data_IF_160787426866
#
_entry.id   IF_160787426866
#
_cell.length_a   1.000
_cell.length_b   1.000
_cell.length_c   1.000
_cell.angle_alpha   90.00
_cell.angle_beta   90.00
_cell.angle_gamma   90.00
#
_symmetry.space_group_name_H-M   'P 1'
#
loop_
_entity.id
_entity.type
_entity.pdbx_description
1 polymer ?
#
# COMPACT_ATOMS: atom_id res chain seq x y z
N UNK A 1 -22.67 -10.76 -22.80
CA UNK A 1 -22.58 -9.73 -21.72
C UNK A 1 -20.95 -9.62 -22.01
N UNK A 2 -20.47 -8.90 -22.34
CA UNK A 2 -18.61 -8.70 -22.37
C UNK A 2 -17.76 -9.57 -21.09
N UNK A 3 -16.87 -9.90 -21.03
CA UNK A 3 -15.51 -10.32 -20.04
C UNK A 3 -15.61 -8.85 -19.03
N UNK A 4 -15.45 -8.13 -19.36
CA UNK A 4 -15.34 -6.81 -19.00
C UNK A 4 -16.24 -5.80 -18.32
N UNK A 5 -17.58 -5.94 -18.55
CA UNK A 5 -18.78 -6.19 -18.09
C UNK A 5 -19.08 -6.40 -16.51
N UNK A 6 -18.88 -8.06 -17.02
CA UNK A 6 -19.20 -9.02 -15.95
C UNK A 6 -17.52 -8.60 -14.51
N UNK A 7 -16.72 -8.63 -15.44
CA UNK A 7 -15.54 -7.97 -13.78
C UNK A 7 -15.74 -6.33 -13.41
N UNK A 8 -16.03 -5.44 -14.60
CA UNK A 8 -16.66 -4.76 -14.01
C UNK A 8 -17.95 -4.29 -12.83
N UNK A 9 -18.96 -4.95 -12.69
CA UNK A 9 -19.99 -5.39 -11.79
C UNK A 9 -19.35 -6.13 -11.11
N UNK A 10 -18.73 -6.98 -10.81
CA UNK A 10 -18.07 -7.65 -9.46
C UNK A 10 -17.10 -6.94 -8.92
N UNK A 11 -15.95 -5.99 -9.54
CA UNK A 11 -15.40 -4.60 -8.76
C UNK A 11 -16.32 -4.08 -8.33
N UNK A 12 -17.50 -3.56 -8.89
CA UNK A 12 -18.67 -2.59 -7.98
C UNK A 12 -19.16 -2.95 -6.86
N UNK A 13 -18.95 -3.93 -7.04
CA UNK A 13 -20.30 -4.65 -5.91
C UNK A 13 -19.21 -4.99 -4.70
N UNK A 14 -17.58 -5.45 -4.81
CA UNK A 14 -16.80 -5.99 -3.92
C UNK A 14 -16.49 -4.25 -3.09
N UNK A 15 -16.38 -3.10 -3.93
CA UNK A 15 -15.65 -1.64 -3.78
C UNK A 15 -17.14 -0.98 -3.41
N UNK A 16 -18.12 -1.92 -3.15
CA UNK A 16 -19.08 -0.99 -2.75
C UNK A 16 -19.18 -0.35 -1.83
N UNK A 17 -20.65 -0.34 -0.86
CA UNK A 17 -20.82 0.39 0.45
C UNK A 17 -20.64 -0.84 0.97
N UNK A 18 -20.69 -2.03 1.31
CA UNK A 18 -20.00 -3.07 2.16
C UNK A 18 -18.98 -2.88 2.86
N UNK A 19 -17.69 -3.10 1.99
CA UNK A 19 -16.54 -2.73 1.69
C UNK A 19 -16.03 -0.88 2.36
N UNK A 20 -16.44 -0.22 2.15
CA UNK A 20 -15.86 0.84 2.25
C UNK A 20 -16.43 1.54 3.68
N UNK A 21 -17.94 0.82 3.99
CA UNK A 21 -17.88 0.64 5.98
C UNK A 21 -17.50 0.20 6.13
N UNK A 22 -16.95 -1.17 6.07
CA UNK A 22 -16.31 -1.70 6.63
C UNK A 22 -14.62 -1.29 7.23
N UNK A 23 -14.24 -0.92 5.88
CA UNK A 23 -12.76 -0.58 5.53
C UNK A 23 -12.67 1.14 7.08
N UNK A 24 -13.80 2.10 6.55
CA UNK A 24 -13.91 3.22 7.84
C UNK A 24 -13.86 2.98 9.03
N UNK A 25 -15.30 2.20 8.61
CA UNK A 25 -15.80 1.87 10.07
C UNK A 25 -14.37 0.82 11.53
N UNK A 26 -14.05 0.31 10.78
CA UNK A 26 -12.87 -0.66 11.50
C UNK A 26 -11.98 0.69 12.13
N UNK A 27 -10.95 1.87 10.89
CA UNK A 27 -10.62 2.70 11.28
C UNK A 27 -10.68 3.46 12.08
N UNK A 28 -12.68 3.98 11.79
CA UNK A 28 -12.78 4.76 12.94
C UNK A 28 -13.32 4.24 14.35
N UNK A 29 -13.19 2.96 14.59
CA UNK A 29 -13.55 2.14 15.68
C UNK A 29 -12.29 2.12 16.43
N UNK A 30 -11.09 1.97 15.52
CA UNK A 30 -9.56 1.65 16.28
C UNK A 30 -8.94 3.12 16.52
N UNK A 31 -9.71 4.15 16.07
CA UNK A 31 -9.25 5.35 16.52
C UNK A 31 -9.81 5.93 17.58
N UNK A 32 -11.25 5.94 17.99
CA UNK A 32 -11.49 6.14 18.83
C UNK A 32 -10.98 5.24 19.84
N UNK A 33 -11.14 3.51 20.07
CA UNK A 33 -11.02 2.85 21.50
C UNK A 33 -9.65 2.84 21.91
N UNK A 34 -8.89 3.44 21.00
CA UNK A 34 -7.21 3.75 21.04
C UNK A 34 -6.53 5.21 21.58
N UNK A 35 -8.17 6.22 21.42
CA UNK A 35 -8.05 7.51 21.92
C UNK A 35 -6.82 8.44 20.80
N UNK A 36 -6.98 7.75 19.37
CA UNK A 36 -6.17 8.44 18.30
C UNK A 36 -4.83 8.30 18.08
N UNK A 37 -4.31 7.05 18.81
CA UNK A 37 -3.17 6.42 18.72
C UNK A 37 -2.26 7.16 17.66
N UNK A 38 -2.92 7.65 16.67
CA UNK A 38 -2.07 7.63 15.46
C UNK A 38 -1.29 9.47 15.15
N UNK A 39 -1.91 9.84 16.13
CA UNK A 39 -1.94 11.26 16.38
C UNK A 39 -1.16 11.53 17.56
N UNK A 40 -1.75 10.98 18.87
CA UNK A 40 -0.73 11.04 19.95
C UNK A 40 0.60 10.30 19.98
N UNK A 41 0.84 9.11 19.62
CA UNK A 41 1.52 8.65 19.27
C UNK A 41 2.97 8.56 18.31
N UNK A 42 2.11 9.30 17.21
CA UNK A 42 3.05 9.45 15.77
C UNK A 42 4.62 9.50 16.41
N UNK A 43 4.71 10.77 16.71
CA UNK A 43 6.34 11.51 17.32
C UNK A 43 7.00 9.70 17.93
N UNK A 44 6.37 9.31 18.67
CA UNK A 44 6.84 7.80 19.61
C UNK A 44 7.54 6.74 18.32
N UNK A 45 6.26 6.87 17.31
CA UNK A 45 6.37 6.03 16.73
C UNK A 45 7.79 5.53 15.54
N UNK A 46 7.97 6.95 15.22
CA UNK A 46 9.19 7.77 14.24
C UNK A 46 10.61 7.84 14.93
N UNK A 47 10.39 7.71 16.44
CA UNK A 47 11.63 7.52 17.09
C UNK A 47 11.25 6.17 17.35
N UNK A 48 10.58 5.17 17.26
CA UNK A 48 10.87 3.55 17.19
C UNK A 48 11.08 2.82 16.12
N UNK A 49 11.24 3.64 14.90
CA UNK A 49 11.32 3.50 13.89
C UNK A 49 12.83 3.09 13.53
N UNK A 50 13.62 4.22 14.25
CA UNK A 50 15.51 4.30 14.28
C UNK A 50 16.02 3.32 15.18
N UNK A 51 15.42 3.35 16.56
CA UNK A 51 16.00 3.32 17.87
C UNK A 51 15.94 1.76 17.51
N UNK A 52 16.84 0.51 17.91
CA UNK A 52 16.91 -0.69 18.16
C UNK A 52 16.16 -0.99 19.54
N UNK A 53 15.30 -2.24 19.38
CA UNK A 53 14.63 -2.36 20.75
C UNK A 53 15.92 -3.43 21.57
N UNK A 54 16.51 -3.05 22.36
CA UNK A 54 17.14 -3.24 23.54
C UNK A 54 16.79 -4.48 24.81
N UNK A 55 17.64 -5.17 24.39
CA UNK A 55 17.87 -6.80 25.33
C UNK A 55 17.77 -8.24 24.33
N UNK A 56 18.70 -9.29 25.71
CA UNK A 56 19.10 -10.20 24.81
C UNK A 56 17.64 -11.18 24.32
N UNK A 57 17.76 -11.72 23.21
CA UNK A 57 16.80 -13.12 23.07
C UNK A 57 15.81 -12.64 22.08
N UNK A 58 15.86 -11.23 20.98
CA UNK A 58 14.87 -10.62 20.47
C UNK A 58 14.39 -11.68 18.96
N UNK A 59 13.16 -12.28 19.44
CA UNK A 59 12.71 -13.35 18.21
C UNK A 59 12.25 -12.37 16.78
N UNK A 60 13.00 -12.42 15.72
CA UNK A 60 12.30 -12.18 14.81
C UNK A 60 13.63 -12.62 13.66
N UNK A 61 13.61 -12.35 12.35
CA UNK A 61 14.18 -12.97 11.11
C UNK A 61 14.99 -11.30 10.63
N UNK A 62 14.62 -10.16 10.71
CA UNK A 62 15.13 -9.15 9.91
C UNK A 62 14.73 -7.56 11.44
N UNK A 63 15.55 -6.47 11.03
CA UNK A 63 15.43 -5.63 11.81
C UNK A 63 14.18 -4.80 11.63
N UNK A 64 13.56 -4.03 12.30
CA UNK A 64 12.62 -3.77 12.59
C UNK A 64 12.16 -2.56 11.63
N UNK A 65 13.49 -2.05 11.15
CA UNK A 65 13.35 -0.92 10.65
C UNK A 65 13.40 -1.89 8.68
N UNK A 66 13.88 -3.11 8.86
CA UNK A 66 13.95 -3.29 7.59
C UNK A 66 12.72 -3.99 6.78
N UNK A 67 11.71 -4.32 8.35
CA UNK A 67 10.75 -4.94 8.22
C UNK A 67 9.60 -3.74 7.65
N UNK A 68 9.60 -2.72 8.26
CA UNK A 68 9.13 -1.69 7.59
C UNK A 68 9.06 -0.96 6.06
N UNK A 69 10.45 -0.95 6.01
CA UNK A 69 11.01 -0.87 4.03
C UNK A 69 10.68 -1.97 3.45
N UNK A 70 10.52 -3.11 4.03
CA UNK A 70 9.77 -4.30 3.46
C UNK A 70 8.03 -3.96 2.92
N UNK A 71 7.38 -3.57 4.25
CA UNK A 71 6.34 -2.98 4.24
C UNK A 71 6.16 -1.66 3.14
N UNK A 72 6.95 -1.02 2.75
CA UNK A 72 7.03 0.34 2.36
C UNK A 72 7.23 -0.20 1.01
N UNK A 73 8.04 -1.17 1.43
CA UNK A 73 8.58 -1.84 -0.42
C UNK A 73 7.10 -2.16 -1.01
N UNK A 74 6.17 -2.65 -0.67
CA UNK A 74 5.00 -3.47 -1.06
C UNK A 74 3.80 -2.21 -1.29
N UNK A 75 3.90 -1.38 -0.49
CA UNK A 75 3.18 0.23 -0.39
C UNK A 75 3.04 1.09 -1.44
N UNK A 76 4.83 1.73 -1.40
CA UNK A 76 4.78 2.62 -2.31
C UNK A 76 5.23 1.97 -3.68
N UNK A 77 4.14 2.43 -4.71
CA UNK A 77 4.10 1.91 -5.27
C UNK A 77 3.41 2.63 -6.93
N UNK A 78 2.99 2.51 -7.65
CA UNK A 78 1.90 2.65 -8.91
C UNK A 78 0.71 3.12 -8.19
N UNK A 79 0.66 3.01 -6.91
CA UNK A 79 -0.55 3.56 -6.56
C UNK A 79 -0.73 5.29 -5.99
N UNK A 80 0.57 5.90 -5.77
CA UNK A 80 1.26 6.70 -5.05
C UNK A 80 1.07 7.88 -6.26
N UNK A 81 1.41 7.56 -7.74
CA UNK A 81 2.16 8.31 -8.67
C UNK A 81 0.25 8.08 -9.56
N UNK A 82 0.15 7.35 -10.36
CA UNK A 82 -0.77 6.93 -11.47
C UNK A 82 -1.98 6.39 -10.46
N UNK A 83 -2.25 5.68 -9.11
CA UNK A 83 -2.99 5.84 -8.77
C UNK A 83 -3.81 7.56 -8.01
N UNK A 84 -2.89 8.44 -7.39
CA UNK A 84 -3.30 9.33 -7.34
C UNK A 84 -4.26 10.45 -8.61
N UNK A 85 -3.35 10.49 -9.32
CA UNK A 85 -3.67 10.62 -10.37
C UNK A 85 -4.81 9.87 -11.17
N UNK A 86 -5.39 8.88 -11.37
CA UNK A 86 -6.61 8.18 -11.35
C UNK A 86 -7.41 8.68 -10.68
N UNK A 87 -7.32 9.06 -9.06
CA UNK A 87 -8.55 9.46 -8.12
C UNK A 87 -9.00 10.59 -8.44
N UNK A 88 -8.02 11.62 -8.89
CA UNK A 88 -8.20 13.01 -8.85
C UNK A 88 -8.74 13.30 -10.20
N UNK A 89 -8.37 12.41 -11.46
CA UNK A 89 -9.32 12.46 -13.08
C UNK A 89 -10.23 12.13 -12.91
N UNK A 90 -10.73 11.14 -12.27
CA UNK A 90 -12.11 10.01 -12.29
C UNK A 90 -12.71 10.99 -10.96
N UNK A 91 -12.50 11.57 -10.15
CA UNK A 91 -13.13 11.70 -8.88
C UNK A 91 -12.85 13.09 -8.71
N UNK A 92 -12.52 14.06 -9.29
CA UNK A 92 -12.46 15.78 -8.89
C UNK A 92 -10.83 15.60 -8.15
N UNK A 93 -10.38 17.02 -7.76
CA UNK A 93 -9.53 17.45 -7.00
C UNK A 93 -10.08 17.06 -5.20
N UNK A 94 -11.46 16.75 -4.97
CA UNK A 94 -11.76 16.70 -3.45
C UNK A 94 -11.60 14.86 -3.50
N UNK A 95 -11.35 14.33 -4.48
CA UNK A 95 -10.70 12.65 -4.12
C UNK A 95 -9.82 12.87 -3.39
N UNK A 96 -8.65 13.93 -3.39
CA UNK A 96 -7.50 13.64 -2.17
C UNK A 96 -8.23 14.22 -0.80
N UNK A 97 -8.82 14.25 -0.82
CA UNK A 97 -9.24 14.79 0.73
C UNK A 97 -10.09 13.73 1.51
N UNK A 98 -10.30 12.78 0.81
CA UNK A 98 -11.31 11.57 0.71
C UNK A 98 -9.56 10.45 1.37
N UNK A 99 -9.03 10.37 0.32
CA UNK A 99 -7.67 10.03 0.71
C UNK A 99 -6.90 10.10 1.78
N UNK A 100 -6.60 11.25 1.69
CA UNK A 100 -6.22 11.86 3.93
C UNK A 100 -6.80 11.49 4.58
N UNK A 101 -8.97 11.63 4.44
CA UNK A 101 -9.62 11.06 5.98
C UNK A 101 -9.69 9.26 5.76
N UNK A 102 -9.41 8.76 4.95
CA UNK A 102 -9.43 7.40 4.85
C UNK A 102 -7.69 7.13 5.62
N UNK A 103 -6.69 7.34 5.31
CA UNK A 103 -5.23 7.38 5.27
C UNK A 103 -5.06 7.48 7.02
N UNK A 104 -6.02 8.57 7.35
CA UNK A 104 -5.85 8.88 8.95
C UNK A 104 -6.28 7.99 9.65
N UNK A 105 -7.61 7.26 9.60
CA UNK A 105 -8.09 6.11 10.14
C UNK A 105 -7.47 4.63 9.65
N UNK A 106 -7.09 4.48 8.52
CA UNK A 106 -5.86 3.58 7.96
C UNK A 106 -4.82 3.25 8.94
N UNK A 107 -4.09 5.01 9.82
CA UNK A 107 -3.26 4.67 10.35
C UNK A 107 -3.52 3.55 11.45
N UNK A 108 -4.59 3.59 12.00
CA UNK A 108 -5.27 3.13 13.39
C UNK A 108 -5.05 1.57 13.19
N UNK A 109 -5.94 1.36 11.67
CA UNK A 109 -6.17 -0.14 11.02
C UNK A 109 -4.31 -0.43 11.05
N UNK A 110 -3.43 0.02 10.53
CA UNK A 110 -2.05 -0.51 10.61
C UNK A 110 -1.71 -0.67 11.83
N UNK A 111 -1.92 -0.28 12.46
CA UNK A 111 -1.33 -0.11 13.90
C UNK A 111 -1.98 -1.67 15.06
N UNK A 112 -3.09 -2.07 14.35
CA UNK A 112 -4.03 -2.82 15.30
C UNK A 112 -2.91 -4.36 14.29
N UNK A 113 -2.91 -4.26 12.76
CA UNK A 113 -2.60 -5.45 12.12
C UNK A 113 -1.14 -5.58 12.54
N UNK A 114 -0.07 -4.45 12.78
CA UNK A 114 1.24 -4.86 13.23
C UNK A 114 1.48 -4.98 14.60
N UNK A 115 0.85 -5.14 15.19
CA UNK A 115 0.23 -5.34 16.78
C UNK A 115 -0.13 -6.90 16.86
N UNK A 116 -1.27 -7.39 16.15
CA UNK A 116 -1.22 -8.96 15.68
C UNK A 116 -0.58 -9.57 15.10
N UNK A 117 0.11 -9.22 14.31
CA UNK A 117 1.62 -9.73 13.52
C UNK A 117 2.55 -10.45 14.18
N UNK A 118 3.06 -9.78 15.92
CA UNK A 118 4.01 -10.16 16.47
C UNK A 118 3.10 -10.96 17.76
N UNK A 119 1.98 -10.28 17.98
CA UNK A 119 1.29 -11.03 19.05
C UNK A 119 1.26 -12.80 18.65
N UNK A 120 1.02 -12.65 17.27
CA UNK A 120 0.20 -14.25 16.94
C UNK A 120 0.98 -14.98 15.86
N UNK A 121 2.63 -14.28 15.83
CA UNK A 121 3.41 -15.08 15.05
C UNK A 121 4.02 -16.21 15.55
N UNK A 122 4.42 -17.37 14.11
CA UNK A 122 4.66 -18.38 14.73
C UNK A 122 6.15 -18.78 13.53
N UNK A 123 6.30 -19.82 13.68
CA UNK A 123 7.62 -20.73 12.76
C UNK A 123 6.53 -21.45 11.59
N UNK A 124 7.44 -21.27 10.53
CA UNK A 124 7.16 -22.02 9.23
C UNK A 124 8.23 -23.33 9.58
N UNK A 125 7.46 -24.32 9.04
CA UNK A 125 8.70 -25.55 9.30
C UNK A 125 10.34 -25.31 8.58
N UNK A 126 10.26 -24.45 8.10
CA UNK A 126 11.91 -24.11 7.64
C UNK A 126 12.60 -23.13 8.98
N UNK A 127 11.94 -23.10 10.11
CA UNK A 127 12.30 -22.27 10.91
C UNK A 127 11.94 -20.46 11.07
N UNK A 128 11.75 -20.09 9.85
CA UNK A 128 11.44 -19.05 9.59
C UNK A 128 10.54 -18.18 10.53
N UNK A 129 10.22 -16.94 10.73
CA UNK A 129 9.53 -16.72 11.39
C UNK A 129 8.52 -16.42 10.54
N UNK A 130 6.79 -16.61 11.09
CA UNK A 130 5.78 -16.44 10.05
C UNK A 130 4.71 -15.80 10.53
N UNK A 131 4.07 -14.80 10.41
CA UNK A 131 3.22 -14.26 10.76
C UNK A 131 1.75 -13.47 9.44
N UNK A 132 1.06 -12.48 10.26
CA UNK A 132 0.06 -11.90 9.42
C UNK A 132 -0.98 -12.42 9.61
N UNK A 133 -2.10 -12.11 8.67
CA UNK A 133 -3.63 -12.35 9.21
C UNK A 133 -4.04 -13.93 9.13
N UNK A 134 -3.44 -14.65 7.96
CA UNK A 134 -3.51 -16.11 8.63
C UNK A 134 -3.31 -16.58 9.40
N UNK A 135 -1.98 -16.07 10.20
CA UNK A 135 -1.73 -16.74 11.70
C UNK A 135 -3.16 -15.97 12.87
N UNK A 136 -2.77 -14.94 12.69
CA UNK A 136 -4.10 -14.67 13.91
C UNK A 136 -5.06 -14.83 14.24
N UNK A 137 -5.52 -15.45 12.84
CA UNK A 137 -6.56 -15.97 12.43
C UNK A 137 -6.90 -16.89 12.91
N UNK A 138 -5.65 -18.38 12.81
CA UNK A 138 -5.81 -19.34 12.73
C UNK A 138 -5.59 -19.62 14.29
N UNK A 139 -4.45 -18.61 14.89
CA UNK A 139 -4.47 -18.73 16.24
C UNK A 139 -5.00 -17.94 17.26
N UNK A 140 -5.20 -16.76 16.86
CA UNK A 140 -6.12 -15.95 17.53
C UNK A 140 -7.38 -16.24 17.97
N UNK A 141 -8.29 -16.24 16.91
CA UNK A 141 -9.72 -16.52 16.83
C UNK A 141 -9.61 -18.44 17.21
N UNK A 142 -9.00 -19.07 17.14
CA UNK A 142 -9.24 -20.04 16.90
C UNK A 142 -9.15 -21.33 15.96
N UNK A 143 -8.73 -22.69 16.34
CA UNK A 143 -9.18 -23.51 15.07
C UNK A 143 -10.55 -23.09 14.05
N UNK A 144 -10.87 -23.35 14.59
CA UNK A 144 -12.14 -23.39 13.75
C UNK A 144 -12.44 -22.19 12.62
N UNK A 145 -11.97 -21.37 12.73
CA UNK A 145 -11.44 -20.12 11.84
C UNK A 145 -10.06 -20.27 10.38
N UNK A 146 -9.69 -21.53 10.84
CA UNK A 146 -9.01 -21.87 9.81
C UNK A 146 -9.15 -21.96 8.38
N UNK A 147 -10.65 -21.64 7.76
CA UNK A 147 -11.10 -21.73 6.81
C UNK A 147 -10.71 -20.23 6.18
N UNK A 148 -11.03 -19.54 7.35
CA UNK A 148 -11.45 -17.68 7.15
C UNK A 148 -9.85 -17.43 6.79
N UNK A 149 -8.68 -18.21 7.60
CA UNK A 149 -7.34 -18.13 7.36
C UNK A 149 -6.97 -18.19 6.14
N UNK A 150 -7.03 -19.60 5.48
CA UNK A 150 -6.84 -19.87 4.07
C UNK A 150 -7.86 -19.36 2.84
N UNK A 151 -8.83 -18.63 3.72
CA UNK A 151 -9.96 -17.47 2.25
C UNK A 151 -8.54 -16.44 2.22
N UNK A 152 -7.97 -15.48 3.08
CA UNK A 152 -6.89 -15.09 3.12
C UNK A 152 -5.76 -15.26 2.24
N UNK A 153 -5.57 -15.72 3.03
CA UNK A 153 -3.62 -16.59 1.86
C UNK A 153 -3.87 -16.48 1.06
N UNK A 154 -5.28 -17.34 0.09
CA UNK A 154 -5.52 -17.30 -1.07
C UNK A 154 -5.81 -16.54 -2.03
N UNK A 155 -6.46 -15.84 -1.44
CA UNK A 155 -6.53 -13.97 -2.12
C UNK A 155 -5.45 -13.38 -2.15
N UNK A 156 -4.53 -13.59 -0.84
CA UNK A 156 -3.04 -13.11 -0.48
C UNK A 156 -2.09 -13.31 -1.87
N UNK A 157 -2.41 -14.72 -2.20
CA UNK A 157 -1.29 -15.39 -3.72
C UNK A 157 -2.06 -14.67 -4.48
N UNK A 158 -3.35 -14.49 -4.92
CA UNK A 158 -3.86 -14.01 -6.21
C UNK A 158 -3.17 -12.49 -6.25
N UNK A 159 -3.69 -11.80 -5.35
CA UNK A 159 -2.92 -10.33 -5.12
C UNK A 159 -1.70 -10.08 -5.26
N UNK A 160 -0.94 -10.82 -4.82
CA UNK A 160 0.54 -11.11 -5.54
C UNK A 160 0.73 -11.43 -7.13
N UNK A 161 -0.32 -12.59 -7.73
CA UNK A 161 0.04 -12.85 -8.60
C UNK A 161 -0.68 -12.13 -9.46
N UNK A 162 -2.11 -11.91 -9.85
CA UNK A 162 -2.95 -10.97 -10.17
C UNK A 162 -3.27 -9.55 -10.21
N UNK A 163 -3.21 -9.03 -9.45
CA UNK A 163 -3.66 -8.02 -8.61
C UNK A 163 -2.16 -6.72 -8.46
N UNK A 164 -2.46 -5.74 -7.36
CA UNK A 164 -1.57 -5.00 -7.22
C UNK A 164 0.21 -5.49 -6.99
N UNK A 165 0.32 -6.52 -6.69
CA UNK A 165 1.57 -7.51 -6.92
C UNK A 165 2.70 -7.44 -8.30
N UNK A 166 1.72 -7.54 -9.47
CA UNK A 166 2.55 -7.95 -10.57
C UNK A 166 2.17 -6.71 -11.26
N UNK A 167 0.47 -6.99 -12.02
CA UNK A 167 0.40 -6.62 -13.29
C UNK A 167 -0.04 -4.97 -13.32
N UNK A 168 -0.51 -4.32 -12.33
CA UNK A 168 -0.37 -2.78 -12.70
C UNK A 168 1.10 -1.80 -12.44
N UNK A 169 2.19 -2.77 -11.61
CA UNK A 169 3.62 -2.52 -11.48
C UNK A 169 4.34 -2.49 -12.44
N UNK A 170 4.62 -3.65 -13.40
CA UNK A 170 5.05 -3.65 -14.68
C UNK A 170 4.31 -3.03 -15.52
N UNK A 171 3.27 -3.23 -16.43
CA UNK A 171 2.31 -1.76 -17.08
C UNK A 171 2.69 -0.57 -16.82
N UNK A 172 2.91 -0.07 -15.45
CA UNK A 172 3.04 1.17 -15.03
C UNK A 172 4.18 1.44 -15.41
N UNK A 173 5.69 0.52 -15.43
CA UNK A 173 6.74 0.58 -15.51
C UNK A 173 6.84 0.78 -17.08
N UNK A 174 6.12 -0.13 -17.84
CA UNK A 174 6.67 -0.39 -19.21
C UNK A 174 6.52 0.93 -19.95
N UNK A 175 4.98 1.29 -19.49
CA UNK A 175 4.43 2.27 -20.38
C UNK A 175 4.96 3.67 -19.83
N UNK A 176 5.32 3.93 -19.02
CA UNK A 176 5.60 5.10 -18.70
C UNK A 176 7.10 5.24 -19.39
N UNK A 177 8.29 4.06 -19.25
CA UNK A 177 9.52 4.03 -20.11
C UNK A 177 9.02 4.09 -21.39
N UNK A 178 8.12 3.66 -21.89
CA UNK A 178 8.02 3.62 -23.58
C UNK A 178 7.51 5.10 -23.88
N UNK A 179 6.70 6.21 -22.69
CA UNK A 179 6.22 7.54 -23.65
C UNK A 179 7.33 8.68 -23.31
N UNK A 180 7.72 8.35 -21.83
CA UNK A 180 9.12 9.30 -21.82
C UNK A 180 10.44 8.94 -22.50
N UNK A 181 10.96 7.76 -23.18
CA UNK A 181 12.00 7.46 -23.27
C UNK A 181 12.36 6.72 -24.70
N UNK A 182 11.12 6.12 -25.29
CA UNK A 182 10.34 5.54 -26.58
C UNK A 182 11.52 4.32 -26.14
N UNK A 183 11.59 3.30 -24.91
CA UNK A 183 11.87 2.07 -24.65
C UNK A 183 10.79 1.34 -25.32
N UNK A 184 10.59 0.27 -25.90
CA UNK A 184 10.21 -0.74 -26.32
C UNK A 184 9.60 -1.27 -25.51
N UNK A 185 8.47 -1.70 -25.05
CA UNK A 185 7.49 -2.67 -23.64
C UNK A 185 8.40 -3.39 -23.82
N UNK A 186 8.30 -4.33 -24.78
CA UNK A 186 8.99 -5.92 -24.95
C UNK A 186 10.72 -5.51 -24.66
N UNK A 187 11.33 -4.70 -24.36
CA UNK A 187 12.92 -4.78 -23.83
C UNK A 187 12.55 -4.29 -22.50
N UNK A 188 11.66 -3.48 -21.90
CA UNK A 188 11.12 -3.63 -20.61
C UNK A 188 10.91 -4.50 -19.78
N UNK A 189 10.15 -5.32 -20.78
CA UNK A 189 9.60 -6.68 -19.86
C UNK A 189 10.69 -7.86 -19.73
N UNK A 190 11.45 -7.83 -20.76
CA UNK A 190 12.84 -8.69 -20.93
C UNK A 190 13.58 -8.19 -19.40
N UNK A 191 14.26 -6.78 -19.72
CA UNK A 191 15.08 -6.79 -18.35
C UNK A 191 14.72 -6.54 -17.49
N UNK A 192 13.32 -5.76 -17.08
CA UNK A 192 12.73 -6.32 -15.67
C UNK A 192 12.43 -7.91 -15.28
N UNK A 193 12.33 -8.85 -16.26
CA UNK A 193 12.12 -9.77 -15.70
C UNK A 193 13.34 -10.54 -15.19
N UNK A 194 14.32 -10.20 -15.84
CA UNK A 194 15.83 -10.78 -15.66
C UNK A 194 16.07 -10.29 -14.30
N UNK A 195 15.75 -9.11 -14.10
CA UNK A 195 16.15 -8.59 -12.91
C UNK A 195 15.30 -9.31 -11.50
N UNK A 196 14.37 -9.32 -11.74
CA UNK A 196 13.19 -9.87 -10.97
C UNK A 196 13.42 -11.51 -10.64
N UNK A 197 14.11 -12.07 -11.41
CA UNK A 197 14.35 -13.56 -11.38
C UNK A 197 15.67 -13.11 -10.59
N UNK A 198 16.91 -12.65 -11.05
CA UNK A 198 17.97 -12.40 -9.89
C UNK A 198 17.92 -12.21 -8.30
N UNK A 199 17.20 -11.23 -8.18
CA UNK A 199 16.52 -11.33 -6.74
C UNK A 199 15.44 -12.07 -6.11
N UNK A 200 14.17 -12.63 -6.90
CA UNK A 200 13.47 -13.59 -6.20
C UNK A 200 13.93 -14.82 -5.62
N UNK A 201 14.61 -15.30 -6.61
CA UNK A 201 15.20 -16.65 -6.13
C UNK A 201 16.20 -16.61 -4.84
N UNK A 202 16.94 -15.12 -4.37
CA UNK A 202 17.57 -14.99 -3.44
C UNK A 202 16.64 -14.72 -1.55
N UNK A 203 15.90 -14.77 -2.11
CA UNK A 203 14.47 -15.32 -0.74
C UNK A 203 14.58 -13.81 -0.19
N UNK A 204 13.44 -13.70 0.92
CA UNK A 204 13.32 -12.49 1.81
C UNK A 204 13.98 -11.89 2.70
N UNK A 205 15.64 -12.20 2.78
CA UNK A 205 16.66 -11.45 3.30
C UNK A 205 17.37 -10.50 2.33
N UNK A 206 17.61 -11.13 0.82
CA UNK A 206 17.24 -9.98 -0.23
C UNK A 206 16.79 -9.19 -0.78
N UNK A 207 15.30 -9.58 -0.67
CA UNK A 207 14.42 -8.68 -1.53
C UNK A 207 14.55 -7.44 -0.12
N UNK A 208 14.48 -7.95 1.15
CA UNK A 208 14.59 -7.10 2.93
C UNK A 208 16.23 -6.03 2.47
N UNK A 209 16.84 -6.91 2.14
CA UNK A 209 17.76 -5.98 2.21
C UNK A 209 18.30 -4.75 0.51
N UNK A 210 17.50 -5.03 -0.23
CA UNK A 210 17.21 -4.22 -1.45
C UNK A 210 16.25 -3.24 -0.72
N UNK A 211 15.17 -3.80 -0.72
CA UNK A 211 13.74 -2.50 0.31
C UNK A 211 14.60 -1.30 1.30
N UNK A 212 15.17 -2.09 2.08
CA UNK A 212 15.62 -1.15 3.28
C UNK A 212 16.78 -0.03 2.38
N UNK A 213 17.41 -0.37 1.44
CA UNK A 213 18.11 0.94 0.78
C UNK A 213 17.25 1.57 0.24
N UNK A 214 16.91 1.16 -1.07
CA UNK A 214 15.99 1.61 -2.02
C UNK A 214 15.04 2.56 -1.75
N UNK A 215 13.97 2.06 -0.69
CA UNK A 215 12.93 2.49 -0.37
C UNK A 215 13.32 3.99 0.72
N UNK A 216 14.11 4.40 1.03
CA UNK A 216 14.24 5.17 1.70
C UNK A 216 14.73 6.38 0.38
N UNK A 217 15.45 5.85 0.03
CA UNK A 217 16.29 6.66 -1.14
C UNK A 217 15.38 7.17 -2.15
N UNK A 218 14.18 6.50 -2.56
CA UNK A 218 13.55 6.91 -3.68
C UNK A 218 12.27 7.34 -3.31
N UNK A 219 11.73 7.64 -1.45
CA UNK A 219 10.90 8.40 -1.16
C UNK A 219 11.76 9.47 -1.16
N UNK A 220 12.60 9.97 -0.96
CA UNK A 220 13.50 11.31 0.24
C UNK A 220 13.49 11.75 -1.35
N UNK A 221 13.88 11.25 -2.64
CA UNK A 221 14.58 11.85 -4.04
C UNK A 221 12.63 12.38 -4.44
N UNK A 222 12.04 11.71 -4.51
CA UNK A 222 10.74 12.27 -4.99
C UNK A 222 9.95 12.99 -4.15
N UNK A 223 10.04 13.19 -2.97
CA UNK A 223 9.61 13.90 -1.75
C UNK A 223 10.39 15.42 -2.04
N UNK A 224 11.73 15.04 -2.42
CA UNK A 224 12.28 16.59 -2.63
C UNK A 224 11.87 17.03 -3.97
N UNK A 225 11.93 16.22 -4.77
CA UNK A 225 11.05 16.59 -6.31
C UNK A 225 10.09 17.21 -6.62
N UNK A 226 9.05 16.74 -6.22
CA UNK A 226 7.86 17.15 -5.81
C UNK A 226 7.56 18.45 -4.56
N UNK A 227 8.56 18.37 -3.68
CA UNK A 227 8.89 19.89 -2.85
C UNK A 227 9.16 20.98 -3.89
N UNK A 228 10.18 20.78 -4.66
CA UNK A 228 10.59 21.67 -5.49
C UNK A 228 9.57 21.99 -6.42
N UNK A 229 8.90 21.73 -6.94
CA UNK A 229 7.52 22.24 -7.66
C UNK A 229 6.59 22.82 -6.79
N UNK A 230 6.46 22.18 -5.58
CA UNK A 230 5.55 23.04 -4.41
C UNK A 230 5.89 24.60 -4.01
N UNK A 231 7.48 24.56 -3.74
CA UNK A 231 8.08 25.83 -3.25
C UNK A 231 7.95 26.77 -4.30
N UNK A 232 8.17 25.90 -5.82
CA UNK A 232 8.40 27.19 -6.32
C UNK A 232 6.76 28.00 -7.19
N UNK A 233 6.02 27.10 -6.82
CA UNK A 233 4.34 27.34 -6.98
C UNK A 233 3.28 27.78 -5.49
N UNK A 234 4.37 27.98 -4.35
CA UNK A 234 3.79 28.17 -3.22
C UNK A 234 2.61 28.56 -3.02
N UNK A 235 2.85 29.72 -3.83
CA UNK A 235 1.56 30.84 -3.87
C UNK A 235 0.03 30.16 -3.89
N UNK A 236 0.02 29.63 -5.14
CA UNK A 236 -1.14 28.47 -5.31
C UNK A 236 -1.49 27.37 -4.37
N UNK A 237 -0.69 27.31 -3.19
CA UNK A 237 -1.22 26.00 -2.47
C UNK A 237 -2.21 26.28 -1.57
N UNK A 238 -2.59 27.61 -0.80
CA UNK A 238 -3.57 27.73 -0.21
C UNK A 238 -5.17 27.68 -1.25
N UNK A 239 -4.79 28.14 -2.44
CA UNK A 239 -6.19 27.73 -3.43
C UNK A 239 -6.49 26.49 -3.57
N UNK A 240 -5.60 25.95 -3.71
CA UNK A 240 -5.80 24.39 -4.24
C UNK A 240 -5.98 23.43 -3.07
N UNK A 241 -6.06 23.24 -1.75
CA UNK A 241 -6.02 23.18 -0.48
C UNK A 241 -7.36 23.46 -0.35
N UNK A 242 -7.98 24.92 -0.80
CA UNK A 242 -9.47 25.27 -0.29
C UNK A 242 -10.42 24.71 -1.85
N UNK A 243 -9.87 24.60 -2.86
CA UNK A 243 -10.17 23.36 -3.85
C UNK A 243 -10.56 22.16 -3.47
N UNK A 244 -9.51 21.40 -2.96
CA UNK A 244 -9.73 20.18 -2.38
C UNK A 244 -10.59 19.52 -1.42
N UNK A 245 -10.45 20.53 -0.45
CA UNK A 245 -11.70 20.62 0.55
C UNK A 245 -12.94 21.04 0.42
N UNK A 246 -13.51 22.35 -0.70
CA UNK A 246 -14.60 22.46 -1.40
C UNK A 246 -14.95 21.39 -2.31
N UNK A 247 -14.31 21.08 -2.49
CA UNK A 247 -14.88 19.32 -4.35
C UNK A 247 -14.90 18.37 -3.50
N UNK A 248 -14.11 18.50 -2.52
CA UNK A 248 -14.73 17.45 -1.68
C UNK A 248 -16.40 16.67 -0.91
N UNK A 249 -17.08 18.15 -0.98
CA UNK A 249 -18.37 18.05 -0.75
C UNK A 249 -19.29 18.72 -1.61
N UNK A 250 -18.68 19.18 -2.38
CA UNK A 250 -19.29 19.95 -3.88
C UNK A 250 -18.76 20.20 -4.85
N UNK A 251 -18.47 18.98 -5.36
CA UNK A 251 -17.85 19.21 -6.71
C UNK A 251 -18.31 19.84 -7.96
N UNK A 252 -19.52 19.72 -8.13
CA UNK A 252 -20.05 20.57 -9.03
C UNK A 252 -20.11 21.92 -9.06
N UNK A 253 -20.19 22.31 -8.00
CA UNK A 253 -20.52 23.71 -7.62
C UNK A 253 -18.86 24.59 -7.60
N UNK A 254 -17.91 23.65 -7.42
CA UNK A 254 -16.67 23.55 -7.71
C UNK A 254 -15.86 23.99 -8.94
N UNK A 255 -16.56 22.69 -9.74
CA UNK A 255 -15.57 22.78 -10.84
C UNK A 255 -16.65 23.61 -12.40
N UNK A 256 -17.96 23.96 -11.70
CA UNK A 256 -18.46 24.55 -12.93
C UNK A 256 -19.45 23.70 -13.48
N UNK A 257 -19.75 22.31 -12.93
CA UNK A 257 -20.94 21.66 -13.68
C UNK A 257 -20.37 20.84 -14.77
N UNK A 258 -19.03 21.37 -15.94
CA UNK A 258 -18.58 20.86 -16.85
C UNK A 258 -17.96 19.51 -16.44
N UNK A 259 -17.41 18.91 -15.54
CA UNK A 259 -16.98 17.44 -15.52
C UNK A 259 -17.80 16.77 -15.18
N UNK A 260 -18.96 16.52 -14.63
CA UNK A 260 -20.18 16.09 -14.14
C UNK A 260 -19.59 14.80 -12.83
N UNK A 261 -18.82 15.52 -12.01
CA UNK A 261 -17.99 14.70 -10.75
C UNK A 261 -19.13 14.69 -10.02
N UNK A 262 -19.35 13.56 -8.46
CA UNK A 262 -20.41 13.53 -7.32
C UNK A 262 -19.46 12.85 -6.71
N UNK A 263 -20.22 13.77 -5.78
CA UNK A 263 -19.42 13.39 -4.01
C UNK A 263 -19.05 11.84 -3.92
N UNK A 264 -19.96 10.75 -4.28
CA UNK A 264 -20.12 9.47 -4.25
C UNK A 264 -18.82 9.09 -4.71
N UNK A 265 -18.66 9.81 -5.90
CA UNK A 265 -17.51 9.13 -6.84
C UNK A 265 -15.96 9.52 -6.56
N UNK A 266 -16.27 10.82 -5.83
CA UNK A 266 -15.00 11.46 -4.88
C UNK A 266 -14.58 10.70 -3.84
N UNK A 267 -16.04 10.66 -3.06
CA UNK A 267 -15.49 9.31 -1.93
C UNK A 267 -15.14 7.98 -2.49
N UNK A 268 -15.71 7.47 -3.41
CA UNK A 268 -15.25 6.21 -3.73
C UNK A 268 -13.72 5.82 -4.38
N UNK A 269 -13.46 6.54 -5.46
CA UNK A 269 -12.22 6.95 -5.76
C UNK A 269 -11.52 7.08 -4.83
N UNK A 270 -11.60 8.16 -3.87
CA UNK A 270 -10.72 8.84 -3.05
C UNK A 270 -10.17 7.50 -1.77
N UNK A 271 -11.32 6.94 -1.52
CA UNK A 271 -10.61 5.76 -0.48
C UNK A 271 -10.32 4.48 -1.31
N UNK A 272 -11.14 4.23 -2.38
CA UNK A 272 -10.47 3.14 -3.15
C UNK A 272 -8.61 3.10 -3.10
N UNK A 273 -8.70 4.33 -4.04
CA UNK A 273 -6.93 4.33 -4.21
C UNK A 273 -6.16 4.76 -3.56
N UNK A 274 -6.81 5.04 -2.52
CA UNK A 274 -5.57 5.26 -1.01
C UNK A 274 -5.60 4.25 -0.16
N UNK A 275 -6.45 3.29 -0.33
CA UNK A 275 -6.28 1.69 0.35
C UNK A 275 -5.60 1.01 -0.46
N UNK A 276 -5.55 1.52 -2.02
CA UNK A 276 -4.65 0.72 -2.61
C UNK A 276 -2.97 0.94 -2.99
N UNK A 277 -2.65 2.27 -2.46
CA UNK A 277 -1.68 2.73 -1.77
C UNK A 277 -0.86 2.27 -0.78
N UNK A 278 -1.70 2.57 0.81
CA UNK A 278 -1.43 2.02 1.51
C UNK A 278 -1.67 1.10 2.55
N UNK A 279 -2.25 0.18 1.64
CA UNK A 279 -2.77 -0.78 1.72
C UNK A 279 -3.31 -1.04 3.41
N UNK A 280 -3.75 0.02 4.31
CA UNK A 280 -4.81 -0.45 4.82
C UNK A 280 -5.56 -1.09 4.87
N UNK A 281 -5.93 -2.50 5.96
CA UNK A 281 -7.16 -3.05 6.14
C UNK A 281 -6.79 -4.24 5.02
N UNK A 282 -5.72 -3.94 4.26
CA UNK A 282 -5.95 -5.40 3.40
C UNK A 282 -4.95 -6.61 4.03
N UNK A 283 -4.26 -6.63 5.33
CA UNK A 283 -3.55 -6.85 5.88
C UNK A 283 -2.31 -8.08 5.36
N UNK A 284 -1.98 -7.02 4.58
CA UNK A 284 -0.59 -7.44 3.42
C UNK A 284 1.09 -7.13 4.53
N UNK A 285 0.92 -5.90 5.24
CA UNK A 285 2.15 -5.30 5.30
C UNK A 285 2.14 -6.25 7.14
N UNK A 286 1.11 -6.97 7.76
CA UNK A 286 1.49 -7.84 9.04
C UNK A 286 2.51 -8.60 8.55
N UNK A 287 2.32 -9.24 7.49
CA UNK A 287 3.15 -10.41 6.92
C UNK A 287 4.74 -10.29 6.86
N UNK A 288 5.07 -8.61 6.61
CA UNK A 288 6.69 -8.60 6.62
C UNK A 288 6.91 -7.81 8.41
N UNK A 289 5.76 -7.29 8.94
CA UNK A 289 5.65 -6.64 10.07
C UNK A 289 6.39 -8.05 11.40
N UNK A 290 5.45 -9.02 11.19
CA UNK A 290 6.24 -10.44 11.93
C UNK A 290 7.69 -11.18 11.70
N UNK A 291 8.02 -10.58 10.98
CA UNK A 291 9.65 -10.63 10.77
C UNK A 291 10.47 -10.00 11.53
N UNK A 292 9.75 -8.42 12.10
CA UNK A 292 10.64 -7.69 12.68
C UNK A 292 11.30 -8.58 13.90
N UNK A 293 12.37 -7.74 14.34
CA UNK A 293 13.12 -8.43 15.66
C UNK A 293 12.79 -7.45 16.75
N UNK A 294 11.72 -7.94 17.71
CA UNK A 294 10.93 -7.40 18.69
C UNK A 294 9.78 -8.50 19.33
N UNK A 295 10.21 -7.92 20.77
CA UNK A 295 9.20 -8.91 22.00
C UNK A 295 7.91 -8.09 21.55
N UNK A 296 8.14 -6.92 21.83
CA UNK A 296 7.11 -5.92 22.29
C UNK A 296 5.81 -5.51 20.90
N UNK A 297 4.56 -6.12 20.76
CA UNK A 297 3.57 -5.93 20.01
C UNK A 297 3.40 -4.45 19.49
N UNK A 298 2.80 -3.92 20.41
CA UNK A 298 2.96 -2.63 20.58
C UNK A 298 3.72 -1.64 19.68
N UNK A 299 5.01 -1.83 20.02
CA UNK A 299 5.95 -1.14 19.56
C UNK A 299 5.98 -1.45 17.98
N UNK A 300 6.07 -2.85 17.25
CA UNK A 300 5.82 -3.03 16.18
C UNK A 300 4.27 -2.48 15.35
N UNK A 301 3.41 -2.43 16.05
CA UNK A 301 2.03 -1.43 15.79
C UNK A 301 2.16 -0.28 15.40
N UNK A 302 3.19 0.67 16.48
CA UNK A 302 3.59 1.89 16.55
C UNK A 302 4.64 2.18 14.97
N UNK A 303 5.61 1.18 14.78
CA UNK A 303 6.13 1.31 13.46
C UNK A 303 5.15 0.97 12.44
N UNK A 304 4.56 0.51 12.45
CA UNK A 304 3.44 -0.01 10.90
C UNK A 304 2.74 1.16 10.79
N UNK A 305 2.20 1.71 11.34
CA UNK A 305 1.31 2.81 11.34
C UNK A 305 1.88 3.83 10.49
N UNK A 306 3.03 4.03 11.06
CA UNK A 306 4.13 5.17 9.93
C UNK A 306 4.16 4.82 8.36
N UNK A 307 4.07 3.11 7.98
CA UNK A 307 4.12 3.54 6.80
C UNK A 307 2.73 4.02 5.88
N UNK A 308 1.24 3.67 6.58
CA UNK A 308 0.31 5.11 6.09
C UNK A 308 0.68 6.15 6.23
N UNK A 309 1.11 6.90 6.88
CA UNK A 309 1.98 8.00 7.16
C UNK A 309 2.42 8.72 6.17
N UNK A 310 3.63 8.00 5.89
CA UNK A 310 4.56 8.36 4.31
C UNK A 310 4.26 7.73 3.32
N UNK A 311 3.50 6.90 2.72
CA UNK A 311 3.08 6.55 1.91
C UNK A 311 1.73 7.36 1.39
N UNK A 312 0.77 7.63 2.16
CA UNK A 312 -0.24 8.63 1.91
C UNK A 312 -0.44 10.07 2.16
N UNK A 313 0.19 10.30 3.25
CA UNK A 313 0.18 11.38 4.20
C UNK A 313 1.20 12.30 3.43
N UNK A 314 2.32 11.60 3.05
CA UNK A 314 3.25 12.30 2.56
C UNK A 314 3.20 11.99 1.07
N UNK A 315 3.79 11.12 0.56
CA UNK A 315 4.24 10.94 -0.89
C UNK A 315 2.55 11.47 -1.34
N UNK A 316 1.42 10.46 -1.89
CA UNK A 316 0.60 11.14 -2.06
C UNK A 316 0.28 11.90 -1.73
N UNK A 317 0.17 12.67 -0.68
CA UNK A 317 0.07 13.98 -0.95
C UNK A 317 0.42 15.02 -1.77
N UNK A 318 1.92 15.24 -1.66
CA UNK A 318 3.32 15.46 -2.24
C UNK A 318 2.63 15.55 -3.92
N UNK A 319 2.36 14.31 -4.50
CA UNK A 319 1.74 13.70 -6.22
C UNK A 319 0.04 14.60 -6.23
N UNK A 320 -0.80 14.50 -5.50
CA UNK A 320 -2.03 15.67 -5.19
C UNK A 320 -2.35 16.66 -5.82
N UNK A 321 -0.92 17.63 -4.41
CA UNK A 321 -1.22 18.70 -4.50
C UNK A 321 -0.03 19.08 -5.90
N UNK A 322 1.04 18.46 -6.55
CA UNK A 322 1.32 19.16 -7.72
C UNK A 322 0.76 18.96 -8.86
N UNK A 323 -0.56 18.10 -9.21
CA UNK A 323 -1.37 17.92 -10.32
C UNK A 323 -2.75 18.92 -9.28
N UNK A 324 -2.97 19.15 -8.59
CA UNK A 324 -4.04 20.07 -8.74
C UNK A 324 -3.36 21.64 -8.71
N UNK A 325 -2.32 22.15 -7.89
CA UNK A 325 -1.70 23.52 -8.58
C UNK A 325 -1.30 23.74 -9.94
N UNK A 326 -1.19 22.70 -10.40
CA UNK A 326 -0.86 22.65 -11.82
C UNK A 326 -2.11 22.65 -12.76
N UNK A 327 -2.49 22.52 -12.58
CA UNK A 327 -4.22 22.46 -13.48
C UNK A 327 -4.23 21.59 -14.39
N UNK A 328 -3.33 20.71 -14.09
CA UNK A 328 -3.11 19.23 -14.94
C UNK A 328 -4.38 18.57 -15.02
N UNK A 329 -4.92 18.06 -13.95
CA UNK A 329 -6.41 17.38 -13.85
C UNK A 329 -7.49 17.47 -14.47
N UNK A 330 -7.55 18.62 -15.17
CA UNK A 330 -8.38 19.31 -16.33
C UNK A 330 -8.05 19.06 -17.95
N UNK A 331 -7.03 18.48 -18.40
CA UNK A 331 -6.68 18.47 -19.18
C UNK A 331 -7.03 17.08 -20.28
N UNK A 332 -7.31 16.03 -19.52
CA UNK A 332 -7.75 15.04 -20.14
C UNK A 332 -7.05 14.01 -20.29
N UNK A 333 -5.59 14.07 -19.91
CA UNK A 333 -4.76 12.74 -20.17
C UNK A 333 -5.04 12.20 -18.26
N UNK A 334 -4.64 11.03 -18.16
CA UNK A 334 -4.56 10.04 -16.72
C UNK A 334 -3.78 9.36 -16.65
N UNK A 335 -3.54 8.68 -15.36
CA UNK A 335 -2.62 7.56 -15.18
C UNK A 335 -1.15 8.04 -14.77
N UNK A 336 -0.26 7.79 -15.27
CA UNK A 336 1.10 8.63 -15.17
C UNK A 336 1.23 9.81 -16.05
N UNK A 337 0.99 9.56 -17.18
CA UNK A 337 1.09 10.90 -17.84
C UNK A 337 0.68 12.00 -17.82
N UNK A 338 -0.50 12.31 -16.42
CA UNK A 338 -1.08 12.88 -16.03
C UNK A 338 0.00 13.96 -14.87
N UNK A 339 0.23 13.07 -13.93
CA UNK A 339 1.74 13.27 -13.46
C UNK A 339 2.93 13.80 -13.78
N UNK A 340 3.22 13.15 -15.11
CA UNK A 340 4.21 13.64 -16.25
C UNK A 340 3.92 15.18 -16.02
N UNK A 341 2.92 15.32 -16.80
CA UNK A 341 2.42 16.63 -17.22
C UNK A 341 2.04 17.51 -15.82
N UNK A 342 1.90 16.92 -15.17
CA UNK A 342 1.69 17.94 -13.53
C UNK A 342 3.30 18.48 -13.40
N UNK A 343 4.24 17.94 -13.36
CA UNK A 343 5.31 17.65 -12.88
C UNK A 343 6.19 18.96 -14.19
N UNK A 344 6.03 18.40 -15.61
CA UNK A 344 6.77 19.78 -16.18
C UNK A 344 5.70 21.04 -16.32
N UNK A 345 4.64 21.11 -16.29
CA UNK A 345 4.16 22.82 -15.81
C UNK A 345 4.44 22.98 -14.66
N UNK A 346 4.68 22.03 -13.41
CA UNK A 346 4.74 22.85 -12.52
C UNK A 346 6.45 23.23 -12.03
N UNK A 347 7.77 22.06 -13.10
CA UNK A 347 9.05 23.17 -13.37
C UNK A 347 9.05 23.72 -14.23
N UNK A 348 8.63 24.24 -14.94
CA UNK A 348 8.69 24.62 -16.54
C UNK A 348 9.60 24.17 -17.37
N UNK A 349 9.80 23.10 -17.27
CA UNK A 349 10.32 21.71 -18.00
C UNK A 349 10.31 20.60 -18.08
N UNK A 350 10.63 20.02 -19.12
CA UNK A 350 10.23 18.36 -19.13
C UNK A 350 11.00 17.96 -19.08
N UNK A 351 12.16 18.19 -18.24
CA UNK A 351 12.72 17.03 -16.83
C UNK A 351 11.80 16.09 -15.61
N UNK A 352 10.87 17.12 -15.24
CA UNK A 352 9.50 16.86 -14.76
C UNK A 352 9.50 15.62 -15.01
N UNK A 353 9.13 15.22 -16.09
CA UNK A 353 7.92 13.69 -16.65
C UNK A 353 9.30 12.13 -16.29
N UNK A 354 10.85 13.30 -16.20
CA UNK A 354 12.08 12.56 -16.29
C UNK A 354 11.91 12.06 -15.16
N UNK A 355 11.77 12.63 -13.92
CA UNK A 355 11.99 12.57 -12.60
C UNK A 355 10.58 11.60 -11.95
N UNK A 356 9.38 11.81 -12.90
CA UNK A 356 8.42 10.91 -12.22
C UNK A 356 8.21 9.74 -12.64
N UNK A 357 8.61 9.54 -14.21
CA UNK A 357 9.02 8.27 -14.95
C UNK A 357 10.01 7.36 -13.85
N UNK A 358 11.13 7.80 -13.45
CA UNK A 358 12.40 7.24 -12.71
C UNK A 358 11.69 7.14 -11.46
N UNK A 359 11.18 7.95 -10.73
CA UNK A 359 10.36 7.26 -9.35
C UNK A 359 9.39 6.42 -9.46
N UNK A 360 8.50 6.14 -10.45
CA UNK A 360 7.66 5.14 -10.93
C UNK A 360 8.54 3.99 -11.12
N UNK A 361 9.06 3.58 -11.77
CA UNK A 361 10.18 2.79 -11.93
C UNK A 361 11.04 1.96 -10.93
N UNK A 362 10.98 2.36 -9.93
CA UNK A 362 11.60 2.10 -8.22
C UNK A 362 10.50 1.93 -7.43
N UNK A 363 9.41 2.89 -7.64
CA UNK A 363 8.67 2.45 -6.55
C UNK A 363 7.84 1.34 -7.48
N UNK A 364 7.79 0.75 -8.44
CA UNK A 364 6.43 -0.15 -8.47
C UNK A 364 7.53 -1.53 -8.61
N UNK A 365 8.91 -1.41 -9.00
CA UNK A 365 10.03 -2.19 -9.18
C UNK A 365 9.76 -2.81 -7.37
N UNK A 366 10.04 -2.13 -6.37
CA UNK A 366 10.24 -2.32 -5.05
C UNK A 366 8.55 -3.08 -4.35
N UNK A 367 7.41 -2.55 -5.22
CA UNK A 367 6.13 -3.02 -5.22
C UNK A 367 6.03 -4.54 -5.94
N UNK A 368 6.79 -4.80 -6.72
CA UNK A 368 7.12 -6.30 -7.14
C UNK A 368 7.38 -7.07 -6.39
N UNK A 369 8.90 -6.91 -5.83
CA UNK A 369 9.78 -7.67 -4.71
C UNK A 369 8.86 -7.48 -3.71
N UNK A 370 8.12 -6.88 -3.28
CA UNK A 370 7.46 -6.68 -1.74
C UNK A 370 6.07 -7.66 -2.02
N UNK A 371 5.67 -7.74 -2.62
CA UNK A 371 4.39 -8.30 -3.29
C UNK A 371 4.44 -9.89 -3.73
N UNK A 372 5.95 -10.02 -4.37
CA UNK A 372 6.45 -11.30 -4.44
C UNK A 372 6.87 -12.25 -2.69
N UNK A 373 7.38 -11.90 -2.34
CA UNK A 373 7.13 -12.10 -0.86
C UNK A 373 6.38 -12.21 0.10
N UNK A 374 4.91 -11.06 0.11
CA UNK A 374 3.83 -11.20 0.88
C UNK A 374 3.29 -12.55 0.28
N UNK A 375 2.99 -13.24 -1.28
CA UNK A 375 2.40 -14.04 -1.62
C UNK A 375 2.87 -15.62 -1.30
N UNK A 376 4.14 -15.20 -1.26
CA UNK A 376 5.58 -16.47 -1.23
C UNK A 376 4.99 -17.15 0.42
N UNK A 377 5.10 -16.16 1.26
CA UNK A 377 4.46 -16.56 2.78
C UNK A 377 3.31 -17.38 2.74
N UNK A 378 1.79 -16.49 1.84
CA UNK A 378 0.65 -16.76 1.83
C UNK A 378 0.82 -18.14 1.18
N UNK A 379 1.51 -18.58 -0.41
CA UNK A 379 1.18 -19.83 -0.16
C UNK A 379 2.03 -20.62 0.32
N UNK A 380 3.25 -20.35 1.35
CA UNK A 380 3.81 -21.54 2.31
C UNK A 380 2.80 -21.85 2.84
N UNK A 381 1.75 -21.08 3.79
CA UNK A 381 1.05 -20.93 4.59
C UNK A 381 -0.20 -22.20 4.33
N UNK A 382 -0.54 -21.89 2.92
CA UNK A 382 -1.61 -22.71 2.16
C UNK A 382 -0.93 -24.13 1.96
N UNK A 383 0.40 -24.29 1.83
CA UNK A 383 1.20 -25.38 1.38
C UNK A 383 1.72 -26.25 2.36
N UNK A 384 1.58 -25.46 3.85
CA UNK A 384 2.05 -26.18 4.63
C UNK A 384 3.53 -26.42 4.92
N UNK A 385 4.45 -25.15 4.32
CA UNK A 385 5.72 -25.35 4.60
C UNK A 385 6.58 -26.48 3.63
N UNK A 386 5.68 -26.78 1.88
CA UNK A 386 6.72 -27.61 0.97
C UNK A 386 7.34 -26.97 0.18
N UNK A 387 8.81 -26.96 0.50
CA UNK A 387 9.75 -25.82 -0.11
C UNK A 387 9.46 -26.23 -2.15
N UNK A 388 9.16 -27.47 -2.05
CA UNK A 388 8.74 -27.27 -4.06
C UNK A 388 7.78 -26.77 -4.60
N UNK A 389 6.53 -26.72 -3.74
CA UNK A 389 6.14 -25.59 -4.09
C UNK A 389 6.32 -24.03 -4.23
N UNK A 390 7.30 -23.58 -3.01
CA UNK A 390 7.61 -22.28 -3.71
C UNK A 390 8.47 -22.13 -4.90
N UNK A 391 9.05 -22.88 -5.25
CA UNK A 391 9.86 -23.01 -6.60
C UNK A 391 8.77 -22.52 -7.96
N UNK A 392 8.01 -23.29 -7.83
CA UNK A 392 6.84 -22.87 -8.70
C UNK A 392 5.87 -22.34 -8.33
N UNK A 393 5.81 -21.22 -7.81
CA UNK A 393 5.25 -19.96 -7.31
C UNK A 393 5.90 -18.77 -7.71
N UNK A 394 7.33 -18.62 -7.50
CA UNK A 394 8.62 -18.09 -8.05
C UNK A 394 8.24 -18.00 -9.52
N UNK A 395 8.27 -19.51 -9.99
CA UNK A 395 8.18 -18.94 -11.78
C UNK A 395 7.16 -18.94 -12.29
N UNK A 396 5.75 -19.08 -11.36
CA UNK A 396 4.69 -18.73 -11.94
C UNK A 396 4.41 -17.15 -11.93
N UNK A 397 5.44 -16.49 -10.73
CA UNK A 397 5.21 -15.33 -10.34
C UNK A 397 6.33 -14.36 -11.69
N UNK A 398 6.77 -15.14 -12.24
CA UNK A 398 8.27 -14.29 -13.29
C UNK A 398 7.38 -14.46 -14.30
N UNK A 399 6.67 -15.67 -14.90
CA UNK A 399 6.15 -15.84 -16.04
C UNK A 399 4.78 -14.82 -16.15
N UNK A 400 4.21 -14.35 -15.14
CA UNK A 400 2.86 -13.47 -14.98
C UNK A 400 3.29 -11.95 -15.21
N UNK A 401 4.83 -11.69 -14.77
CA UNK A 401 5.46 -10.30 -14.75
C UNK A 401 5.92 -10.36 -16.28
N UNK A 402 6.48 -11.46 -16.85
CA UNK A 402 6.49 -11.30 -18.69
C UNK A 402 5.53 -10.83 -19.34
N UNK A 403 4.22 -11.10 -18.99
CA UNK A 403 3.11 -11.45 -19.98
C UNK A 403 2.20 -10.10 -19.26
N UNK A 404 2.62 -9.37 -18.30
CA UNK A 404 1.60 -7.94 -17.59
C UNK A 404 1.59 -7.09 -18.84
N UNK A 405 2.81 -6.69 -19.68
CA UNK A 405 2.73 -6.04 -20.42
C UNK A 405 2.10 -5.96 -21.70
N UNK A 406 0.97 -7.03 -22.00
CA UNK A 406 0.44 -7.50 -22.98
C UNK A 406 -1.06 -7.67 -22.83
N UNK A 407 -1.35 -6.57 -21.55
CA UNK A 407 -2.65 -7.07 -20.69
C UNK A 407 -3.21 -6.03 -21.22
N UNK A 408 -4.73 -5.94 -21.39
CA UNK A 408 -5.59 -4.34 -21.53
C UNK A 408 -5.26 -3.48 -19.88
N UNK A 409 -4.73 -2.56 -19.99
CA UNK A 409 -4.81 -1.76 -18.60
C UNK A 409 -6.15 -1.45 -17.67
N UNK A 410 -7.34 -1.39 -18.38
CA UNK A 410 -8.50 -1.62 -17.57
C UNK A 410 -9.05 -3.22 -16.94
N UNK A 411 -8.84 -4.02 -17.66
CA UNK A 411 -8.77 -5.17 -17.38
C UNK A 411 -7.91 -5.73 -16.29
N UNK A 412 -6.67 -5.29 -16.27
CA UNK A 412 -5.48 -4.73 -15.20
C UNK A 412 -6.22 -4.51 -13.81
N UNK A 413 -6.65 -3.70 -14.17
CA UNK A 413 -6.90 -2.77 -12.48
C UNK A 413 -7.85 -3.32 -12.57
N UNK A 414 -9.25 -3.73 -12.53
CA UNK A 414 -10.52 -4.02 -12.28
C UNK A 414 -10.05 -5.63 -11.42
N UNK A 415 -9.18 -6.38 -12.21
CA UNK A 415 -8.69 -7.53 -12.00
C UNK A 415 -7.78 -7.24 -10.35
N UNK A 416 -7.50 -6.43 -10.39
CA UNK A 416 -6.36 -6.40 -9.17
C UNK A 416 -7.14 -5.39 -7.80
N UNK A 417 -8.48 -4.92 -8.16
CA UNK A 417 -9.29 -4.40 -7.36
C UNK A 417 -9.78 -5.36 -7.06
N UNK A 418 -10.71 -6.00 -7.61
CA UNK A 418 -11.30 -7.60 -7.02
C UNK A 418 -10.36 -8.32 -5.98
N UNK A 419 -9.27 -8.43 -6.17
CA UNK A 419 -9.19 -9.27 -5.73
C UNK A 419 -8.22 -8.98 -4.39
N UNK A 420 -7.77 -7.43 -4.45
CA UNK A 420 -7.35 -6.73 -3.51
C UNK A 420 -8.81 -6.41 -2.25
N UNK A 421 -10.06 -6.08 -3.05
CA UNK A 421 -11.50 -6.10 -1.72
C UNK A 421 -11.71 -7.55 -1.37
N UNK A 422 -11.60 -8.39 -1.84
CA UNK A 422 -11.72 -9.70 -1.63
C UNK A 422 -10.91 -10.58 -0.23
N UNK A 423 -9.60 -10.11 -0.47
CA UNK A 423 -8.40 -10.42 0.60
C UNK A 423 -8.78 -9.44 1.85
N UNK A 424 -9.11 -8.15 1.67
CA UNK A 424 -9.25 -7.33 3.11
C UNK A 424 -10.82 -7.93 4.34
N UNK A 425 -11.73 -8.37 3.30
CA UNK A 425 -12.84 -9.14 3.94
C UNK A 425 -12.31 -9.82 5.45
N UNK A 426 -11.33 -11.08 5.41
CA UNK A 426 -11.00 -12.17 6.18
C UNK A 426 -10.05 -11.33 7.17
N UNK A 427 -9.66 -10.02 6.88
CA UNK A 427 -8.26 -9.09 7.95
C UNK A 427 -9.60 -8.43 8.90
N UNK A 428 -10.37 -7.63 8.08
CA UNK A 428 -11.04 -6.78 8.81
C UNK A 428 -12.22 -7.82 10.09
N UNK A 429 -12.28 -9.24 9.38
CA UNK A 429 -13.03 -9.57 10.35
C UNK A 429 -12.43 -10.30 11.64
N UNK A 430 -11.10 -10.57 11.59
CA UNK A 430 -10.01 -11.49 12.16
C UNK A 430 -9.79 -9.70 12.79
N UNK A 431 -9.82 -8.01 12.37
CA UNK A 431 -9.56 -7.23 13.41
C UNK A 431 -10.77 -7.36 14.59
N UNK A 432 -11.71 -7.48 13.77
CA UNK A 432 -12.80 -7.00 14.98
C UNK A 432 -13.06 -8.01 16.08
N UNK A 433 -13.13 -9.45 15.47
CA UNK A 433 -13.16 -10.17 16.25
C UNK A 433 -11.78 -10.40 17.98
N UNK A 434 -10.65 -9.59 17.25
CA UNK A 434 -9.81 -9.44 17.89
C UNK A 434 -9.37 -7.85 18.57
N UNK A 435 -10.37 -7.24 18.81
CA UNK A 435 -10.49 -5.99 19.13
C UNK A 435 -9.93 -5.77 20.36
N UNK A 436 -10.84 -6.60 21.49
CA UNK A 436 -10.65 -6.83 22.52
C UNK A 436 -8.78 -7.37 23.12
N UNK A 437 -8.13 -7.91 22.53
CA UNK A 437 -6.17 -8.36 22.36
C UNK A 437 -5.62 -6.60 22.23
N UNK A 438 -6.37 -6.09 20.81
CA UNK A 438 -5.43 -4.82 20.55
C UNK A 438 -5.30 -3.81 21.78
N UNK A 439 -6.87 -3.63 22.23
CA UNK A 439 -7.16 -2.74 23.19
C UNK A 439 -6.50 -3.32 24.56
N UNK A 440 -6.37 -4.42 25.07
CA UNK A 440 -5.49 -4.58 26.29
C UNK A 440 -4.58 -4.55 26.05
N UNK A 441 -3.37 -5.34 25.37
CA UNK A 441 -2.30 -5.19 24.77
C UNK A 441 -1.36 -3.08 24.76
N UNK A 442 -2.47 -3.03 24.12
CA UNK A 442 -2.09 -1.75 24.50
C UNK A 442 -2.41 -0.63 25.51
N UNK A 443 -3.14 -1.35 26.07
CA UNK A 443 -3.09 -0.46 27.79
C UNK A 443 -2.01 -1.27 28.43
N UNK A 444 -2.01 -2.16 28.48
CA UNK A 444 -0.63 -3.20 29.18
C UNK A 444 0.47 -2.42 28.85
N UNK A 445 1.23 -2.09 27.80
CA UNK A 445 2.01 -1.79 27.23
C UNK A 445 2.17 -0.45 27.71
N UNK A 446 1.55 0.88 27.30
CA UNK A 446 1.86 1.91 28.07
C UNK A 446 1.16 2.33 29.33
N UNK A 447 0.77 1.68 30.36
CA UNK A 447 0.86 0.82 31.80
C UNK A 447 2.30 0.75 32.54
N UNK A 448 2.89 -0.64 31.40
CA UNK A 448 4.62 -0.46 31.66
C UNK A 448 5.25 0.51 31.32
N UNK A 449 5.51 1.48 30.51
CA UNK A 449 5.92 2.45 29.73
C UNK A 449 6.00 3.50 30.56
N UNK A 450 5.15 3.82 31.24
CA UNK A 450 5.12 4.43 32.65
C UNK A 450 5.75 4.47 34.09
N UNK A 451 6.31 2.54 34.10
CA UNK A 451 6.47 2.83 35.34
C UNK A 451 8.06 2.34 35.12
N UNK A 452 8.59 2.51 33.83
CA UNK A 452 9.76 2.05 33.17
C UNK A 452 10.32 0.22 33.06
N UNK A 453 9.56 -0.30 33.04
CA UNK A 453 9.43 -1.59 32.95
C UNK A 453 9.75 -1.69 30.97
N UNK A 454 9.81 -0.93 30.15
CA UNK A 454 9.45 -1.03 28.67
C UNK A 454 10.30 -0.39 28.48
#
# INVERSE_FOLDING_TARGET
>A
MSIDTILNQISSFIWGAPLLILLSGVGVYFTLSLKGIQITQLFRAFVYMFKPEQGQGQTGDISAFAALSTALAATIGTGNIVGVATAIHSGGPGALFWMWLIALFGMATKYAEGLLAIKFRGRDRSGFVAGGPMYYIEIGMGKKWKWLAKAFAFFGVLVALLGIGTFPQVNGITHALQSTFDIPVVLTAVVLTLIVIAIVFGGVKRISKIASVVVPFMAIAYVIAAASVLVLNAEKIPEAIKLIVYAAFNPEAALGGAFGFTVMQAIQLGVARGIFSNESGLGSAPIAAAAAQTKEPVRQGLISMTGTFLDTIIVCTMTGLVIVITGAWSQGVQGAELTNLAFNQGLNSDFGAIIVTIGLVFFAFTTILGWCYYGERCFVYLTKGRTKGIKFYRLLFVVLIASAPFLELQTIWTIADIVNGLMAFPNLIALIALRKVIINETKDYFARLKTGKV
#
